data_IF_398817645889
#
_entry.id   IF_398817645889
#
_cell.length_a   1.000
_cell.length_b   1.000
_cell.length_c   1.000
_cell.angle_alpha   90.00
_cell.angle_beta   90.00
_cell.angle_gamma   90.00
#
_symmetry.space_group_name_H-M   'P 1'
#
loop_
_entity.id
_entity.type
_entity.pdbx_description
1 polymer ?
#
# COMPACT_ATOMS: atom_id res chain seq x y z
N UNK A 1 -32.12 4.13 -1.79
CA UNK A 1 -31.57 3.72 -0.31
C UNK A 1 -30.74 1.96 -1.01
N UNK A 2 -29.64 2.21 -0.84
CA UNK A 2 -29.55 0.13 -1.38
C UNK A 2 -29.37 -0.36 0.28
N UNK A 3 -30.04 -1.54 0.12
CA UNK A 3 -29.95 -2.49 1.44
C UNK A 3 -29.22 -3.66 0.83
N UNK A 4 -28.68 -4.29 1.96
CA UNK A 4 -27.60 -5.42 1.46
C UNK A 4 -27.87 -6.45 2.46
N UNK A 5 -27.53 -7.39 2.46
CA UNK A 5 -27.42 -8.61 3.51
C UNK A 5 -25.82 -9.12 3.99
N UNK A 6 -25.61 -8.94 4.90
CA UNK A 6 -24.33 -9.62 5.63
C UNK A 6 -24.54 -11.36 5.25
N UNK A 7 -23.73 -12.07 4.59
CA UNK A 7 -23.02 -13.27 4.30
C UNK A 7 -22.08 -13.82 4.89
N UNK A 8 -21.94 -15.26 5.44
CA UNK A 8 -20.26 -15.90 5.79
C UNK A 8 -19.57 -16.37 4.82
N UNK A 9 -18.52 -15.95 4.86
CA UNK A 9 -17.69 -16.25 3.63
C UNK A 9 -16.42 -16.58 4.71
N UNK A 10 -16.18 -18.41 4.52
CA UNK A 10 -14.78 -18.56 5.36
C UNK A 10 -14.84 -18.18 6.66
N UNK A 11 -13.68 -17.45 7.66
CA UNK A 11 -13.98 -16.73 8.61
C UNK A 11 -14.70 -15.64 8.97
N UNK A 12 -14.76 -14.85 7.81
CA UNK A 12 -15.42 -13.67 7.87
C UNK A 12 -16.60 -13.29 7.10
N UNK A 13 -17.03 -12.37 7.51
CA UNK A 13 -18.74 -11.81 6.58
C UNK A 13 -18.39 -10.94 5.33
N UNK A 14 -19.39 -10.73 4.31
CA UNK A 14 -19.45 -10.33 3.34
C UNK A 14 -20.60 -9.66 3.02
N UNK A 15 -20.09 -8.17 2.09
CA UNK A 15 -21.50 -7.33 2.33
C UNK A 15 -21.37 -7.20 0.82
N UNK A 16 -22.32 -7.54 -0.08
CA UNK A 16 -22.52 -7.09 -1.49
C UNK A 16 -22.99 -5.56 -2.01
N UNK A 17 -21.65 -5.18 -2.53
CA UNK A 17 -21.73 -3.38 -2.76
C UNK A 17 -22.28 -3.37 -4.32
N UNK A 18 -23.55 -3.10 -4.66
CA UNK A 18 -23.58 -2.68 -6.50
C UNK A 18 -22.96 -1.94 -6.98
N UNK A 19 -22.75 -2.08 -8.57
CA UNK A 19 -21.89 -2.29 -9.12
C UNK A 19 -22.30 -0.29 -9.47
N UNK A 20 -23.53 0.40 -9.33
CA UNK A 20 -23.72 1.79 -9.38
C UNK A 20 -22.93 2.37 -8.08
N UNK A 21 -22.48 1.59 -7.37
CA UNK A 21 -22.19 2.20 -5.81
C UNK A 21 -20.35 2.31 -6.39
N UNK A 22 -19.96 0.84 -6.99
CA UNK A 22 -18.27 1.38 -7.06
C UNK A 22 -18.23 2.51 -8.09
N UNK A 23 -19.21 2.47 -9.47
CA UNK A 23 -19.00 3.53 -10.47
C UNK A 23 -19.00 5.04 -9.98
N UNK A 24 -19.67 5.22 -9.03
CA UNK A 24 -19.63 6.66 -8.25
C UNK A 24 -18.63 6.63 -7.49
N UNK A 25 -17.66 6.12 -6.71
CA UNK A 25 -16.37 5.97 -6.34
C UNK A 25 -15.30 5.74 -6.99
N UNK A 26 -15.55 5.58 -8.52
CA UNK A 26 -14.60 5.41 -9.09
C UNK A 26 -13.88 3.97 -8.51
N UNK A 27 -14.42 2.85 -8.53
CA UNK A 27 -13.58 2.13 -7.87
C UNK A 27 -14.29 0.69 -8.69
N UNK A 28 -13.11 -0.45 -8.85
CA UNK A 28 -13.29 -1.50 -9.16
C UNK A 28 -13.85 -3.09 -8.37
N UNK A 29 -14.38 -4.24 -8.45
CA UNK A 29 -14.00 -5.08 -7.89
C UNK A 29 -12.51 -5.85 -7.76
N UNK A 30 -12.23 -5.89 -6.23
CA UNK A 30 -10.70 -6.25 -5.66
C UNK A 30 -10.04 -5.16 -5.85
N UNK A 31 -10.55 -3.79 -5.96
CA UNK A 31 -9.70 -2.25 -5.51
C UNK A 31 -9.48 -2.53 -3.97
N UNK A 32 -8.48 -2.17 -3.53
CA UNK A 32 -7.66 -1.52 -1.86
C UNK A 32 -9.01 -0.80 -1.41
N UNK A 33 -9.24 -0.97 -0.14
CA UNK A 33 -10.47 0.15 0.48
C UNK A 33 -9.74 0.16 2.42
N UNK A 34 -9.85 1.23 3.07
CA UNK A 34 -10.01 1.19 4.15
C UNK A 34 -11.09 1.13 4.58
N UNK A 35 -10.97 0.74 6.00
CA UNK A 35 -12.07 0.59 6.54
C UNK A 35 -12.28 0.94 7.78
N UNK A 36 -13.10 2.03 8.66
CA UNK A 36 -13.16 2.50 10.03
C UNK A 36 -14.37 2.17 10.57
N UNK A 37 -14.52 2.00 11.61
CA UNK A 37 -15.58 2.30 12.10
C UNK A 37 -16.10 3.71 13.42
N UNK A 38 -17.11 4.37 13.08
CA UNK A 38 -17.21 5.86 13.50
C UNK A 38 -19.05 5.75 14.15
N UNK A 39 -18.91 6.40 15.30
CA UNK A 39 -20.19 6.35 15.28
C UNK A 39 -21.23 5.20 15.12
N UNK A 40 -21.27 4.04 15.10
CA UNK A 40 -21.84 3.35 14.72
C UNK A 40 -22.04 2.71 13.67
N UNK A 41 -21.12 2.94 12.48
CA UNK A 41 -21.37 2.95 11.19
C UNK A 41 -20.22 2.78 10.54
N UNK A 42 -19.82 1.58 10.09
CA UNK A 42 -19.02 1.11 9.08
C UNK A 42 -18.73 1.71 7.84
N UNK A 43 -17.43 2.68 7.81
CA UNK A 43 -16.93 3.32 6.53
C UNK A 43 -16.05 2.79 6.25
N UNK A 44 -16.40 2.93 4.85
CA UNK A 44 -15.44 2.36 3.80
C UNK A 44 -14.89 3.38 2.57
N UNK A 45 -13.64 3.34 2.72
CA UNK A 45 -13.35 4.35 1.64
C UNK A 45 -12.05 3.89 0.43
N UNK A 46 -11.96 4.58 -0.33
CA UNK A 46 -10.70 4.43 -1.29
C UNK A 46 -9.72 4.39 -0.88
N UNK A 47 -9.04 3.09 -1.06
CA UNK A 47 -7.51 3.68 -0.77
C UNK A 47 -6.55 3.46 -1.85
N UNK A 48 -6.37 4.42 -2.23
CA UNK A 48 -5.40 4.33 -3.68
C UNK A 48 -4.09 3.98 -2.96
N UNK A 49 -3.52 3.53 -3.58
CA UNK A 49 -2.05 2.61 -3.52
C UNK A 49 -1.37 4.03 -3.66
N UNK A 50 -0.38 4.56 -2.77
CA UNK A 50 0.96 6.14 -2.79
C UNK A 50 1.16 5.31 -4.27
N UNK A 51 1.04 6.17 -5.28
CA UNK A 51 2.30 6.18 -6.35
C UNK A 51 3.06 7.64 -6.04
N UNK A 52 4.57 6.99 -5.69
CA UNK A 52 5.56 8.23 -5.42
C UNK A 52 6.56 8.36 -6.66
N UNK A 53 6.66 9.61 -6.84
CA UNK A 53 7.81 10.32 -7.89
C UNK A 53 9.28 9.85 -6.97
N UNK A 54 10.13 9.84 -8.33
CA UNK A 54 11.41 9.62 -7.55
C UNK A 54 11.85 10.73 -6.91
N UNK A 55 11.40 11.77 -7.55
CA UNK A 55 11.51 13.10 -6.83
C UNK A 55 10.80 13.38 -5.47
N UNK A 56 9.65 12.75 -5.31
CA UNK A 56 9.16 12.65 -3.52
C UNK A 56 9.58 11.88 -2.53
N UNK A 57 10.44 10.61 -3.25
CA UNK A 57 11.56 9.75 -2.29
C UNK A 57 12.53 10.47 -1.86
N UNK A 58 13.17 11.27 -3.14
CA UNK A 58 14.97 11.76 -3.01
C UNK A 58 14.42 12.61 -1.86
N UNK A 59 13.59 13.45 -1.95
CA UNK A 59 13.24 14.87 -1.44
C UNK A 59 13.53 14.60 0.67
N UNK A 60 12.30 12.88 0.58
CA UNK A 60 13.21 12.68 2.16
C UNK A 60 14.02 12.05 2.32
N UNK A 61 15.31 12.05 1.51
CA UNK A 61 16.29 11.50 2.08
C UNK A 61 17.55 12.53 2.52
N UNK A 62 17.94 12.49 3.31
CA UNK A 62 19.50 13.69 3.68
C UNK A 62 20.72 12.57 2.89
N UNK A 63 21.09 13.13 1.48
CA UNK A 63 21.87 12.80 1.15
C UNK A 63 23.43 13.11 1.26
N UNK A 64 23.48 14.06 2.69
CA UNK A 64 24.74 13.73 3.55
C UNK A 64 24.82 12.53 4.63
N UNK A 65 23.33 12.11 4.80
CA UNK A 65 23.90 10.99 6.16
C UNK A 65 25.16 10.10 5.66
N UNK A 66 25.81 9.85 6.65
CA UNK A 66 27.18 9.11 6.53
C UNK A 66 26.86 7.44 6.55
N UNK A 67 27.22 7.01 5.93
CA UNK A 67 26.84 5.51 5.65
C UNK A 67 27.20 4.83 6.76
N UNK A 68 26.43 4.01 6.95
CA UNK A 68 26.38 2.77 8.52
C UNK A 68 27.62 2.17 8.29
N UNK A 69 27.76 1.25 9.36
CA UNK A 69 29.19 0.67 9.69
C UNK A 69 29.15 -0.03 8.93
N UNK A 70 28.08 -0.86 8.59
CA UNK A 70 27.55 -2.71 7.69
C UNK A 70 28.22 -1.65 6.06
N UNK A 71 27.34 -0.69 5.73
CA UNK A 71 27.76 -0.24 4.52
C UNK A 71 29.10 0.42 3.99
N UNK A 72 29.63 1.08 5.18
CA UNK A 72 30.92 1.17 5.39
C UNK A 72 32.25 0.22 5.15
N UNK A 73 32.05 -1.05 5.87
CA UNK A 73 32.61 -1.93 5.80
C UNK A 73 32.17 -2.79 4.40
N UNK A 74 31.22 -2.56 3.67
CA UNK A 74 31.17 -3.11 2.50
C UNK A 74 31.67 -2.75 1.10
N UNK A 75 31.48 -1.51 1.68
CA UNK A 75 31.71 -0.20 0.14
C UNK A 75 33.85 -0.47 0.44
N UNK A 76 34.06 -0.95 1.60
CA UNK A 76 35.51 -0.54 1.67
C UNK A 76 36.23 -1.95 1.68
N UNK A 77 35.52 -2.79 1.42
CA UNK A 77 36.00 -4.63 1.16
C UNK A 77 36.83 -4.56 -0.53
N UNK A 78 37.79 -5.20 -0.29
CA UNK A 78 38.13 -5.36 -1.76
C UNK A 78 37.52 -6.44 -2.45
N UNK A 79 37.64 -6.26 -3.86
CA UNK A 79 36.72 -7.07 -4.70
C UNK A 79 36.84 -8.70 -4.34
N UNK A 80 36.08 -8.83 -4.36
CA UNK A 80 35.86 -10.82 -3.87
C UNK A 80 35.61 -11.67 -5.52
N UNK A 81 34.87 -11.13 -6.24
CA UNK A 81 34.29 -12.04 -7.53
C UNK A 81 35.49 -12.54 -8.22
N UNK A 82 35.34 -13.45 -9.10
CA UNK A 82 35.78 -14.30 -9.63
C UNK A 82 35.92 -13.88 -11.20
N UNK A 83 34.86 -13.45 -11.48
CA UNK A 83 34.74 -12.94 -13.07
C UNK A 83 35.72 -12.48 -14.03
N UNK A 84 35.92 -13.31 -15.00
CA UNK A 84 37.04 -12.95 -15.88
C UNK A 84 36.84 -11.40 -16.20
N UNK A 85 38.25 -10.52 -16.32
CA UNK A 85 38.38 -9.65 -16.95
C UNK A 85 38.53 -9.74 -18.28
#
# INVERSE_FOLDING_TARGET
>A
MYTSTLRKVGGSTMLAVPPAILNLLQMESGARVSMVVESGRLIIEPSPKKKYSLQELLAQCDASAPLSDDDAAWTSSSAMGKELV
#
